data_IF_755744533854
#
_entry.id   IF_755744533854
#
_cell.length_a   1.000
_cell.length_b   1.000
_cell.length_c   1.000
_cell.angle_alpha   90.00
_cell.angle_beta   90.00
_cell.angle_gamma   90.00
#
_symmetry.space_group_name_H-M   'P 1'
#
loop_
_entity.id
_entity.type
_entity.pdbx_description
1 polymer ?
#
# COMPACT_ATOMS: atom_id res chain seq x y z
N UNK A 1 -5.20 -18.62 11.27
CA UNK A 1 -4.09 -18.64 10.65
C UNK A 1 -2.99 -19.44 10.88
N UNK A 2 -2.47 -20.18 9.94
CA UNK A 2 -1.34 -21.30 10.12
C UNK A 2 0.17 -20.60 10.18
N UNK A 3 0.48 -19.58 11.62
CA UNK A 3 1.69 -18.97 11.37
C UNK A 3 2.96 -19.46 10.51
N UNK A 4 3.31 -19.01 9.33
CA UNK A 4 4.58 -19.64 8.39
C UNK A 4 5.18 -20.36 9.50
N UNK A 5 5.43 -21.53 8.59
CA UNK A 5 7.06 -22.45 9.11
C UNK A 5 8.19 -21.79 8.67
N UNK A 6 8.63 -22.23 9.45
CA UNK A 6 9.92 -21.30 9.37
C UNK A 6 11.37 -22.19 9.17
N UNK A 7 11.87 -22.74 8.29
CA UNK A 7 12.52 -24.11 7.89
C UNK A 7 14.48 -22.86 8.38
N UNK A 8 14.58 -23.53 9.62
CA UNK A 8 16.77 -23.00 9.67
C UNK A 8 17.32 -24.08 8.74
N UNK A 9 18.23 -23.25 7.88
CA UNK A 9 18.79 -23.64 6.89
C UNK A 9 19.76 -24.59 7.29
N UNK A 10 19.66 -26.02 6.92
CA UNK A 10 21.41 -27.14 7.53
C UNK A 10 22.62 -26.76 6.91
N UNK A 11 23.02 -25.68 7.18
CA UNK A 11 24.46 -25.06 7.21
C UNK A 11 25.60 -26.08 7.94
N UNK A 12 25.62 -27.35 8.01
CA UNK A 12 26.57 -28.41 9.05
C UNK A 12 27.70 -27.03 9.50
N UNK A 13 28.01 -26.29 10.42
CA UNK A 13 29.15 -25.48 10.95
C UNK A 13 29.61 -26.59 12.30
N UNK A 14 30.56 -27.46 11.84
CA UNK A 14 31.64 -28.06 12.52
C UNK A 14 32.12 -26.94 13.30
N UNK A 15 32.00 -26.87 14.76
CA UNK A 15 32.40 -26.75 15.66
C UNK A 15 32.62 -27.57 16.62
N UNK A 16 34.37 -28.20 16.61
CA UNK A 16 34.77 -28.73 17.34
C UNK A 16 35.48 -27.37 18.24
N UNK A 17 34.91 -27.32 19.41
CA UNK A 17 35.11 -27.21 21.14
C UNK A 17 34.03 -26.31 21.67
N UNK A 18 33.85 -27.03 22.36
CA UNK A 18 33.37 -26.41 23.83
C UNK A 18 32.05 -26.35 24.11
N UNK A 19 31.43 -27.61 24.28
CA UNK A 19 30.35 -27.77 25.39
C UNK A 19 29.13 -27.34 24.82
N UNK A 20 28.41 -27.79 23.82
CA UNK A 20 26.72 -27.76 23.65
C UNK A 20 25.98 -29.02 23.25
N UNK A 21 26.07 -29.35 24.46
CA UNK A 21 25.52 -31.29 25.24
C UNK A 21 24.00 -30.97 25.42
N UNK A 22 23.18 -30.66 24.80
CA UNK A 22 21.67 -31.67 24.71
C UNK A 22 20.34 -30.85 23.72
N UNK A 23 21.50 -30.54 22.69
CA UNK A 23 20.36 -30.39 21.26
C UNK A 23 20.54 -31.80 20.50
N UNK A 24 19.93 -32.87 21.31
CA UNK A 24 19.33 -33.23 20.00
C UNK A 24 18.32 -32.81 18.88
N UNK A 25 19.07 -32.21 17.77
CA UNK A 25 18.11 -31.67 16.86
C UNK A 25 17.44 -33.32 15.85
N UNK A 26 16.69 -33.77 16.67
CA UNK A 26 15.60 -34.31 15.47
C UNK A 26 15.03 -33.71 14.96
N UNK A 27 14.80 -33.76 13.58
CA UNK A 27 14.21 -33.04 12.28
C UNK A 27 12.38 -33.07 12.70
N UNK A 28 12.52 -32.01 13.58
CA UNK A 28 11.17 -31.82 14.30
C UNK A 28 10.59 -31.01 13.90
N UNK A 29 9.73 -30.32 12.71
CA UNK A 29 8.72 -29.03 12.37
C UNK A 29 8.31 -28.82 13.80
N UNK A 30 8.78 -27.42 14.19
CA UNK A 30 8.25 -26.35 15.66
C UNK A 30 7.23 -25.95 14.63
N UNK A 31 5.82 -26.15 15.08
CA UNK A 31 4.76 -24.96 14.89
C UNK A 31 4.75 -24.18 15.77
N UNK A 32 4.69 -23.33 15.88
CA UNK A 32 4.76 -21.86 16.38
C UNK A 32 3.72 -22.07 17.31
N UNK A 33 2.35 -23.10 17.24
CA UNK A 33 1.45 -23.16 18.14
C UNK A 33 2.05 -23.92 19.86
N UNK A 34 3.09 -24.68 19.64
CA UNK A 34 4.04 -25.19 20.82
C UNK A 34 4.86 -24.50 21.29
N UNK A 35 5.32 -23.13 20.66
CA UNK A 35 5.99 -21.79 21.37
C UNK A 35 4.96 -21.06 22.71
N UNK A 36 4.08 -21.56 22.26
CA UNK A 36 3.11 -20.75 23.30
C UNK A 36 2.99 -21.18 24.69
N UNK A 37 2.79 -22.70 24.72
CA UNK A 37 2.46 -22.98 25.83
C UNK A 37 3.90 -23.44 26.65
N UNK A 38 5.36 -23.25 25.79
CA UNK A 38 6.61 -23.54 26.47
C UNK A 38 7.35 -22.38 26.61
N UNK A 39 7.87 -22.07 28.41
CA UNK A 39 8.41 -20.74 28.47
C UNK A 39 10.09 -20.95 27.91
N UNK A 40 10.19 -22.14 27.95
CA UNK A 40 11.93 -22.93 27.61
C UNK A 40 12.52 -22.20 26.28
N UNK A 41 11.06 -22.68 25.36
CA UNK A 41 10.81 -22.91 24.19
C UNK A 41 10.85 -21.42 23.64
N UNK A 42 9.98 -20.22 24.01
CA UNK A 42 9.85 -18.89 24.19
C UNK A 42 11.23 -18.01 24.20
N UNK A 43 11.71 -18.46 25.67
CA UNK A 43 13.12 -17.69 26.41
C UNK A 43 14.46 -18.18 25.09
N UNK A 44 14.61 -19.28 24.63
CA UNK A 44 15.52 -19.78 23.64
C UNK A 44 15.21 -19.35 22.59
N UNK A 45 13.91 -18.66 21.89
CA UNK A 45 13.37 -18.31 20.90
C UNK A 45 14.10 -16.27 20.66
N UNK A 46 13.59 -16.07 21.73
CA UNK A 46 14.34 -14.34 22.42
C UNK A 46 15.48 -14.46 22.32
N UNK A 47 16.27 -15.30 23.14
CA UNK A 47 17.65 -15.22 22.87
C UNK A 47 18.51 -15.05 21.88
N UNK A 48 18.06 -16.04 21.01
CA UNK A 48 18.28 -16.38 19.44
C UNK A 48 18.08 -14.71 18.60
N UNK A 49 16.89 -14.46 18.40
CA UNK A 49 16.88 -13.40 17.96
C UNK A 49 17.87 -12.33 18.47
N UNK A 50 18.14 -11.93 19.53
CA UNK A 50 18.97 -10.77 20.47
C UNK A 50 20.39 -11.08 19.69
N UNK A 51 20.94 -12.63 19.44
CA UNK A 51 21.87 -12.93 18.95
C UNK A 51 22.15 -12.68 17.58
N UNK A 52 21.33 -13.18 16.62
CA UNK A 52 20.82 -12.36 15.49
C UNK A 52 20.77 -10.82 15.19
N UNK A 53 20.40 -10.05 15.76
CA UNK A 53 20.51 -8.57 16.27
C UNK A 53 21.84 -8.15 16.33
N UNK A 54 22.42 -8.59 16.85
CA UNK A 54 24.22 -8.55 18.06
C UNK A 54 24.50 -8.48 16.44
N UNK A 55 24.87 -9.80 15.87
CA UNK A 55 25.51 -10.36 14.51
C UNK A 55 25.05 -8.86 13.97
N UNK A 56 23.78 -9.15 13.32
CA UNK A 56 23.47 -8.23 12.42
C UNK A 56 24.25 -6.74 12.71
N UNK A 57 23.79 -6.22 13.98
CA UNK A 57 24.47 -4.59 14.22
C UNK A 57 25.84 -4.95 14.22
N UNK A 58 26.87 -6.01 14.59
CA UNK A 58 28.32 -5.95 14.27
C UNK A 58 28.65 -6.42 12.66
N UNK A 59 28.03 -6.81 11.79
CA UNK A 59 28.24 -6.52 10.28
C UNK A 59 27.72 -5.33 9.95
N UNK A 60 27.04 -4.25 10.30
CA UNK A 60 26.92 -3.15 9.83
C UNK A 60 27.68 -1.84 10.45
N UNK A 61 28.24 -2.32 11.80
CA UNK A 61 29.23 -1.35 12.56
C UNK A 61 30.91 -1.92 11.59
N UNK A 62 30.69 -3.20 11.22
CA UNK A 62 31.99 -3.27 10.60
C UNK A 62 31.90 -2.52 8.93
N UNK A 63 30.54 -2.73 8.51
CA UNK A 63 30.50 -1.92 7.33
C UNK A 63 30.91 -0.24 7.12
N UNK A 64 31.28 0.83 8.56
CA UNK A 64 31.00 2.26 8.31
C UNK A 64 32.91 2.29 7.60
N UNK A 65 32.56 3.62 7.10
CA UNK A 65 31.13 4.18 7.04
C UNK A 65 30.55 3.98 5.98
N UNK A 66 29.10 3.67 6.54
CA UNK A 66 28.11 3.32 5.20
C UNK A 66 28.11 4.61 4.48
N UNK A 67 28.62 3.66 2.82
CA UNK A 67 28.83 4.59 1.93
C UNK A 67 26.73 5.20 0.68
N UNK A 68 25.68 4.51 1.02
CA UNK A 68 24.90 4.17 0.90
C UNK A 68 23.95 4.70 1.72
N UNK A 69 22.55 5.04 1.52
CA UNK A 69 21.40 5.17 2.69
C UNK A 69 20.52 4.11 1.73
N UNK A 70 20.24 3.19 2.62
CA UNK A 70 19.06 2.23 2.98
C UNK A 70 17.47 2.40 3.05
N UNK A 71 16.75 2.54 2.28
CA UNK A 71 15.34 2.61 2.93
C UNK A 71 14.67 0.89 2.68
N UNK A 72 14.19 1.16 4.33
CA UNK A 72 13.51 -0.07 4.09
C UNK A 72 11.77 0.36 4.16
N UNK A 73 10.83 0.00 3.33
CA UNK A 73 9.77 0.23 3.20
C UNK A 73 9.14 -0.99 3.33
N UNK A 74 8.02 -0.49 4.56
CA UNK A 74 6.78 -1.34 5.11
C UNK A 74 5.38 -0.76 4.74
N UNK A 75 4.98 -1.76 3.37
CA UNK A 75 3.17 -1.36 3.21
C UNK A 75 2.48 -2.12 3.28
N UNK A 76 0.75 -2.03 3.12
CA UNK A 76 0.17 -2.77 3.34
C UNK A 76 0.00 -3.42 4.82
N UNK A 77 0.84 -2.96 6.01
CA UNK A 77 0.95 -2.91 7.50
C UNK A 77 -1.01 -3.31 7.83
N UNK A 78 -1.76 -2.43 7.11
CA UNK A 78 -3.43 -2.39 7.15
C UNK A 78 -3.92 -3.33 7.14
N UNK A 79 -3.44 -4.56 6.08
CA UNK A 79 -3.99 -6.48 6.13
C UNK A 79 -4.32 -6.82 7.06
N UNK A 80 -3.16 -6.85 7.99
CA UNK A 80 -3.09 -7.03 9.13
C UNK A 80 -4.18 -6.80 9.96
N UNK A 81 -4.80 -5.67 9.83
CA UNK A 81 -6.17 -5.19 10.90
C UNK A 81 -7.54 -5.91 11.02
N UNK A 82 -6.97 -7.06 11.27
CA UNK A 82 -8.93 -7.80 11.27
C UNK A 82 -9.40 -7.25 12.58
N UNK A 83 -10.69 -7.48 12.49
CA UNK A 83 -11.44 -7.33 14.01
C UNK A 83 -10.96 -8.43 14.84
N UNK A 84 -10.58 -9.76 15.03
CA UNK A 84 -10.08 -10.70 15.35
C UNK A 84 -9.09 -10.60 16.26
N UNK A 85 -7.94 -9.56 15.64
CA UNK A 85 -6.12 -9.93 16.02
C UNK A 85 -6.30 -8.05 15.98
N UNK A 86 -7.21 -7.36 16.13
CA UNK A 86 -7.02 -5.69 16.19
C UNK A 86 -5.93 -5.45 17.70
N UNK A 87 -6.23 -5.69 19.03
CA UNK A 87 -5.42 -5.63 19.79
C UNK A 87 -3.89 -6.05 19.81
N UNK A 88 -3.56 -7.34 19.16
CA UNK A 88 -2.20 -7.52 18.62
C UNK A 88 -1.74 -7.05 17.62
N UNK A 89 -2.40 -6.99 16.48
CA UNK A 89 -1.96 -5.65 15.84
C UNK A 89 -1.34 -4.22 15.73
N UNK A 90 -2.29 -4.05 16.53
CA UNK A 90 -2.12 -2.82 17.40
C UNK A 90 -0.69 -2.86 18.23
N UNK A 91 -0.35 -3.89 19.14
CA UNK A 91 0.89 -4.08 20.02
C UNK A 91 2.18 -4.04 18.70
N UNK A 92 1.65 -5.08 17.41
CA UNK A 92 2.83 -5.19 16.44
C UNK A 92 3.41 -3.84 16.00
N UNK A 93 1.84 -2.94 15.32
CA UNK A 93 2.29 -2.04 14.45
C UNK A 93 3.17 -0.67 15.38
N UNK A 94 2.52 -0.69 16.62
CA UNK A 94 2.74 0.25 17.81
C UNK A 94 4.62 0.36 17.84
N UNK A 95 5.14 -1.34 17.85
CA UNK A 95 6.63 -1.85 18.13
C UNK A 95 7.76 -1.45 17.16
N UNK A 96 6.69 -1.67 15.82
CA UNK A 96 7.58 -1.55 14.88
C UNK A 96 7.36 0.08 14.42
N UNK A 97 6.64 0.93 15.19
CA UNK A 97 6.85 2.73 14.58
C UNK A 97 7.57 2.79 15.54
N UNK A 98 7.21 2.75 16.63
CA UNK A 98 8.80 2.81 17.41
C UNK A 98 10.58 2.16 17.16
N UNK A 99 10.38 1.30 16.74
CA UNK A 99 11.36 0.60 16.42
C UNK A 99 12.01 1.61 15.12
N UNK A 100 11.45 1.66 14.35
CA UNK A 100 11.20 2.63 13.47
C UNK A 100 12.15 4.17 13.23
N UNK A 101 10.94 4.56 14.41
CA UNK A 101 12.18 6.20 15.30
C UNK A 101 13.19 5.96 15.90
N UNK A 102 13.69 4.70 16.35
CA UNK A 102 14.80 4.55 17.33
C UNK A 102 16.00 4.23 16.29
N UNK A 103 15.50 3.37 14.77
CA UNK A 103 16.41 2.93 14.11
C UNK A 103 17.73 4.36 13.31
N UNK A 104 16.76 5.08 12.94
CA UNK A 104 16.79 5.66 11.87
C UNK A 104 17.86 7.29 12.54
N UNK A 105 18.34 7.51 14.22
CA UNK A 105 18.91 8.28 14.84
C UNK A 105 20.92 7.64 14.84
N UNK A 106 19.87 5.68 15.82
CA UNK A 106 20.73 5.20 15.56
C UNK A 106 21.78 4.75 14.44
N UNK A 107 21.76 4.70 12.93
CA UNK A 107 22.68 4.67 12.45
C UNK A 107 22.73 6.12 11.60
N UNK A 108 22.72 7.31 12.53
CA UNK A 108 23.06 8.56 11.79
C UNK A 108 22.49 8.86 10.35
N UNK A 109 20.65 8.04 10.49
CA UNK A 109 20.19 8.29 9.12
C UNK A 109 20.33 7.46 7.59
N UNK A 110 21.58 6.83 7.85
CA UNK A 110 21.81 6.12 6.47
C UNK A 110 20.84 4.00 6.79
N UNK A 111 19.82 4.15 7.69
CA UNK A 111 19.24 3.12 7.41
C UNK A 111 17.69 4.17 8.02
N UNK A 112 16.74 3.99 7.22
CA UNK A 112 15.65 4.77 7.29
C UNK A 112 14.40 3.37 6.66
N UNK A 113 13.73 3.16 7.97
CA UNK A 113 12.50 2.45 7.90
C UNK A 113 11.63 3.62 7.17
N UNK A 114 10.65 3.44 6.39
CA UNK A 114 9.66 4.24 5.75
C UNK A 114 8.33 3.32 6.20
N UNK A 115 7.23 3.69 7.16
CA UNK A 115 5.89 2.75 7.12
C UNK A 115 4.75 3.59 6.69
N UNK A 116 4.71 3.11 5.53
CA UNK A 116 2.81 3.58 5.06
C UNK A 116 1.82 2.94 6.27
N UNK A 117 1.28 3.48 6.32
CA UNK A 117 -0.09 3.32 7.48
C UNK A 117 -1.11 4.40 7.05
N UNK A 118 -2.73 3.72 7.34
CA UNK A 118 -3.85 4.72 6.65
C UNK A 118 -3.73 5.25 8.51
N UNK A 119 -4.53 6.67 8.20
CA UNK A 119 -4.33 7.86 9.37
C UNK A 119 -5.25 7.27 10.32
N UNK A 120 -6.85 6.65 10.33
CA UNK A 120 -7.50 5.97 10.90
C UNK A 120 -7.30 5.04 11.91
N UNK A 121 -6.06 4.17 11.58
CA UNK A 121 -4.98 2.77 11.85
C UNK A 121 -4.26 3.84 13.14
N UNK A 122 -3.04 4.66 12.51
CA UNK A 122 -2.35 5.75 13.22
C UNK A 122 -2.76 6.00 14.27
N UNK A 123 -3.95 6.65 14.23
CA UNK A 123 -4.63 6.92 15.37
C UNK A 123 -5.01 6.67 16.53
N UNK A 124 -5.36 5.10 16.48
CA UNK A 124 -5.83 4.34 17.40
C UNK A 124 -4.43 3.43 18.12
N UNK A 125 -3.39 4.03 17.67
CA UNK A 125 -1.95 3.43 18.18
C UNK A 125 -1.84 4.12 19.79
N UNK A 126 -1.09 3.20 20.46
CA UNK A 126 -0.68 3.78 22.18
C UNK A 126 0.56 3.94 21.90
N UNK A 127 1.17 5.29 21.00
CA UNK A 127 2.28 5.86 20.87
C UNK A 127 2.98 6.41 22.19
N UNK A 128 4.00 6.64 22.60
CA UNK A 128 4.90 7.62 23.54
C UNK A 128 4.79 8.53 22.20
N UNK A 129 4.52 10.03 22.51
CA UNK A 129 5.01 11.25 22.16
C UNK A 129 4.11 10.81 20.17
N UNK A 130 3.08 10.29 20.21
CA UNK A 130 2.23 10.07 19.39
C UNK A 130 2.18 12.01 18.25
N UNK A 131 2.51 12.65 19.15
CA UNK A 131 2.15 14.24 18.17
C UNK A 131 3.60 14.48 17.46
N UNK A 132 4.49 14.02 18.22
CA UNK A 132 5.96 14.61 17.79
C UNK A 132 6.12 13.83 16.59
N UNK A 133 5.90 12.34 16.55
CA UNK A 133 6.35 11.33 15.51
C UNK A 133 4.94 11.79 14.25
N UNK A 134 3.70 12.15 14.61
CA UNK A 134 2.66 13.07 13.11
C UNK A 134 3.39 13.99 12.65
N UNK A 135 3.71 15.04 13.53
CA UNK A 135 4.30 15.99 13.53
C UNK A 135 6.04 15.91 12.57
N UNK A 136 6.69 15.72 13.27
CA UNK A 136 8.10 15.59 13.17
C UNK A 136 8.63 14.59 11.84
N UNK A 137 7.89 13.22 12.05
CA UNK A 137 8.14 12.08 11.46
C UNK A 137 7.33 11.60 10.01
N UNK A 138 5.95 12.30 10.00
CA UNK A 138 5.21 11.79 9.29
C UNK A 138 4.89 12.77 8.55
N UNK A 139 4.19 11.89 7.42
CA UNK A 139 3.87 12.97 6.48
C UNK A 139 2.47 12.60 5.78
N UNK A 140 1.49 13.45 5.64
CA UNK A 140 0.34 12.86 5.32
C UNK A 140 0.05 13.05 4.18
N UNK A 141 0.27 11.71 3.18
CA UNK A 141 -0.83 11.52 1.64
C UNK A 141 -1.82 11.27 1.59
N UNK A 142 -2.37 12.80 1.28
CA UNK A 142 -3.60 13.18 0.82
C UNK A 142 -4.13 13.55 -0.53
N UNK A 143 -5.11 12.64 -1.48
CA UNK A 143 -5.60 13.80 -2.37
C UNK A 143 -6.67 15.16 -2.29
N UNK A 144 -6.19 16.03 -2.19
CA UNK A 144 -6.85 17.50 -2.74
C UNK A 144 -7.86 17.21 -4.18
N UNK A 145 -9.08 18.13 -4.59
CA UNK A 145 -9.97 18.11 -5.87
C UNK A 145 -8.47 18.68 -6.81
N UNK A 146 -7.91 19.34 -6.52
CA UNK A 146 -6.62 20.18 -7.38
C UNK A 146 -5.60 19.01 -7.64
N UNK A 147 -4.90 18.33 -6.60
CA UNK A 147 -4.04 17.23 -6.89
C UNK A 147 -4.34 16.14 -7.83
N UNK A 148 -5.52 15.73 -7.58
CA UNK A 148 -6.35 14.79 -8.42
C UNK A 148 -6.46 14.91 -9.66
N UNK A 149 -7.22 16.57 -9.62
CA UNK A 149 -7.52 16.75 -11.27
C UNK A 149 -5.99 16.88 -12.33
N UNK A 150 -4.98 17.26 -11.49
CA UNK A 150 -3.61 17.78 -11.68
C UNK A 150 -3.33 16.66 -12.24
N UNK A 151 -2.89 15.26 -11.47
CA UNK A 151 -2.96 14.10 -12.02
C UNK A 151 -3.37 13.26 -13.32
N UNK A 152 -4.67 13.68 -12.99
CA UNK A 152 -5.74 12.78 -14.46
C UNK A 152 -4.69 13.82 -15.51
N UNK A 153 -4.95 15.24 -15.39
CA UNK A 153 -4.38 15.90 -16.55
C UNK A 153 -3.09 15.62 -17.34
N UNK A 154 -2.19 15.86 -16.27
CA UNK A 154 -0.95 14.97 -16.81
C UNK A 154 -0.66 13.40 -17.32
N UNK A 155 -1.34 12.47 -16.92
CA UNK A 155 -1.44 11.35 -17.73
C UNK A 155 -2.15 11.32 -19.11
N UNK A 156 -3.57 12.63 -18.91
CA UNK A 156 -3.89 12.67 -20.13
C UNK A 156 -2.70 13.02 -21.28
N UNK A 157 -2.37 14.15 -20.88
CA UNK A 157 -1.14 14.69 -21.71
C UNK A 157 -0.02 14.51 -22.12
N UNK A 158 0.37 13.68 -21.28
CA UNK A 158 1.64 12.30 -21.37
C UNK A 158 1.20 11.42 -22.87
N UNK A 159 0.04 10.90 -22.98
CA UNK A 159 -0.50 10.34 -24.42
C UNK A 159 -0.79 11.39 -25.20
N UNK A 160 -1.41 12.63 -24.79
CA UNK A 160 -1.63 13.47 -26.05
C UNK A 160 -0.38 13.83 -26.72
N UNK A 161 0.49 14.24 -25.89
CA UNK A 161 2.18 14.80 -26.46
C UNK A 161 2.95 13.36 -27.21
N UNK A 162 2.36 11.94 -26.97
CA UNK A 162 2.81 10.89 -27.99
C UNK A 162 2.62 10.27 -28.92
N UNK A 163 0.77 11.08 -28.81
CA UNK A 163 0.26 10.86 -30.55
C UNK A 163 0.21 12.03 -30.91
N UNK A 164 0.96 13.13 -30.83
CA UNK A 164 1.09 14.63 -31.64
C UNK A 164 -0.74 15.13 -31.72
N UNK A 165 -1.22 15.17 -30.04
CA UNK A 165 -2.22 15.84 -30.13
C UNK A 165 -2.73 16.94 -29.50
N UNK A 166 -2.95 17.60 -29.34
CA UNK A 166 -3.08 19.25 -28.46
C UNK A 166 -3.25 18.64 -26.73
N UNK A 167 -2.86 19.58 -26.13
CA UNK A 167 -2.54 19.50 -24.87
C UNK A 167 -3.79 19.88 -24.13
N UNK A 168 -4.85 19.20 -23.52
CA UNK A 168 -6.17 19.12 -22.33
C UNK A 168 -5.57 20.51 -20.73
N UNK A 169 -5.91 21.62 -21.01
CA UNK A 169 -5.68 22.30 -19.79
C UNK A 169 -7.30 22.07 -18.81
N UNK A 170 -8.24 21.57 -18.92
CA UNK A 170 -9.56 21.37 -17.90
C UNK A 170 -9.90 19.45 -18.25
N UNK A 171 -10.41 18.83 -17.75
CA UNK A 171 -10.73 17.75 -17.69
C UNK A 171 -12.49 17.77 -18.12
N UNK A 172 -12.78 18.68 -17.77
CA UNK A 172 -14.00 19.13 -18.06
C UNK A 172 -14.69 19.76 -19.95
N UNK A 173 -12.97 19.94 -20.63
CA UNK A 173 -13.22 20.04 -21.59
C UNK A 173 -13.23 18.89 -22.73
N UNK A 174 -12.82 17.56 -22.06
CA UNK A 174 -12.73 16.00 -22.49
C UNK A 174 -14.62 16.20 -22.98
N UNK A 175 -15.52 16.73 -22.49
CA UNK A 175 -16.69 15.87 -22.49
C UNK A 175 -17.40 17.09 -23.40
N UNK A 176 -18.46 16.66 -24.35
CA UNK A 176 -19.73 17.08 -24.99
C UNK A 176 -20.22 18.41 -24.48
N UNK A 177 -20.49 18.27 -23.27
CA UNK A 177 -21.71 19.36 -22.42
C UNK A 177 -20.89 19.27 -21.38
N UNK A 178 -21.09 21.21 -20.45
CA UNK A 178 -20.45 21.55 -19.49
C UNK A 178 -21.26 20.85 -18.39
N UNK A 179 -22.26 20.41 -18.24
CA UNK A 179 -23.37 20.10 -17.20
C UNK A 179 -23.76 18.75 -17.48
N UNK A 180 -24.13 18.11 -16.62
CA UNK A 180 -24.90 16.94 -16.55
C UNK A 180 -26.08 16.75 -15.82
N UNK A 181 -26.90 16.09 -15.67
CA UNK A 181 -28.30 16.03 -14.90
C UNK A 181 -27.97 16.71 -13.28
N UNK A 182 -28.93 17.63 -12.94
CA UNK A 182 -28.49 18.73 -11.48
C UNK A 182 -27.44 19.71 -11.27
N UNK A 183 -27.23 19.93 -13.27
CA UNK A 183 -26.01 21.01 -13.42
C UNK A 183 -24.87 20.81 -12.88
N UNK A 184 -24.31 19.42 -12.14
CA UNK A 184 -23.21 18.79 -12.17
C UNK A 184 -22.01 19.03 -13.42
N UNK A 185 -20.99 19.49 -13.18
CA UNK A 185 -19.82 19.52 -13.66
C UNK A 185 -19.82 17.73 -14.31
N UNK A 186 -19.07 17.25 -15.27
CA UNK A 186 -18.89 15.94 -15.69
C UNK A 186 -17.69 15.52 -14.74
N UNK A 187 -16.61 16.56 -14.31
CA UNK A 187 -15.64 16.20 -13.37
C UNK A 187 -15.80 15.88 -11.83
N UNK A 188 -16.99 16.46 -11.49
CA UNK A 188 -17.67 16.63 -9.98
C UNK A 188 -18.40 15.79 -9.99
N UNK A 189 -18.98 15.18 -10.73
CA UNK A 189 -19.38 14.22 -10.49
C UNK A 189 -18.98 12.69 -10.84
N UNK A 190 -17.47 12.42 -11.42
CA UNK A 190 -16.58 11.45 -11.20
C UNK A 190 -15.88 11.31 -9.89
N UNK A 191 -15.42 12.74 -9.42
CA UNK A 191 -14.78 12.70 -8.09
C UNK A 191 -15.91 11.88 -7.39
N UNK A 192 -16.87 12.83 -7.44
CA UNK A 192 -17.94 12.15 -6.20
C UNK A 192 -18.42 10.51 -6.03
N UNK A 193 -18.29 10.06 -7.41
CA UNK A 193 -18.48 8.76 -7.51
C UNK A 193 -17.73 7.89 -7.18
N UNK A 194 -16.30 8.56 -7.28
CA UNK A 194 -15.05 8.17 -7.34
C UNK A 194 -14.45 7.75 -5.64
N UNK A 195 -15.15 8.18 -5.06
CA UNK A 195 -14.65 9.36 -3.67
C UNK A 195 -13.32 9.70 -3.18
N UNK A 196 -13.45 10.88 -4.58
CA UNK A 196 -11.56 11.05 -4.40
C UNK A 196 -10.35 9.81 -4.19
N UNK A 197 -11.04 8.70 -4.87
CA UNK A 197 -9.72 7.49 -4.72
C UNK A 197 -9.00 8.11 -6.20
N UNK A 198 -7.98 8.03 -6.64
CA UNK A 198 -7.14 8.13 -7.82
C UNK A 198 -7.39 7.02 -9.01
N UNK A 199 -7.58 5.79 -8.17
CA UNK A 199 -7.90 4.33 -8.84
C UNK A 199 -9.07 4.13 -9.82
N UNK A 200 -10.09 4.89 -8.74
CA UNK A 200 -11.66 4.44 -9.02
C UNK A 200 -11.98 5.63 -9.65
N UNK A 201 -11.01 6.70 -9.92
CA UNK A 201 -11.62 8.29 -11.21
C UNK A 201 -10.95 7.42 -12.67
N UNK A 202 -9.64 6.84 -12.37
CA UNK A 202 -9.22 6.36 -13.83
C UNK A 202 -10.12 5.29 -13.93
N UNK A 203 -10.55 4.14 -13.18
CA UNK A 203 -11.42 3.74 -13.87
C UNK A 203 -12.67 3.62 -13.80
N UNK A 204 -13.17 4.79 -13.91
CA UNK A 204 -14.88 4.80 -14.25
C UNK A 204 -14.48 5.60 -15.08
N UNK A 205 -13.65 6.25 -15.98
CA UNK A 205 -13.31 7.39 -16.38
C UNK A 205 -12.45 6.23 -17.90
N UNK A 206 -12.80 5.19 -17.48
CA UNK A 206 -11.78 3.92 -18.59
C UNK A 206 -13.38 3.50 -18.79
N UNK A 207 -14.15 3.00 -18.21
CA UNK A 207 -15.51 2.42 -18.45
C UNK A 207 -16.32 3.28 -18.58
N UNK A 208 -16.39 4.39 -18.74
CA UNK A 208 -16.94 5.64 -19.54
C UNK A 208 -16.21 5.44 -21.06
N UNK A 209 -15.20 5.29 -21.28
CA UNK A 209 -14.73 5.52 -22.42
C UNK A 209 -14.80 3.67 -23.17
N UNK A 210 -15.21 2.97 -22.64
CA UNK A 210 -15.25 1.85 -23.17
C UNK A 210 -16.96 1.68 -23.68
N UNK A 211 -17.76 1.96 -22.63
CA UNK A 211 -18.87 2.02 -22.72
C UNK A 211 -19.69 2.90 -24.03
N UNK A 212 -18.77 3.86 -24.23
CA UNK A 212 -19.16 4.86 -25.30
C UNK A 212 -18.85 3.93 -26.32
N UNK A 213 -17.29 3.13 -27.17
CA UNK A 213 -16.95 2.47 -28.14
C UNK A 213 -18.53 1.48 -27.90
N UNK A 214 -18.03 0.77 -27.49
CA UNK A 214 -19.37 -0.58 -27.36
C UNK A 214 -20.65 -0.22 -28.05
N UNK A 215 -20.94 0.86 -27.15
CA UNK A 215 -22.46 1.27 -28.21
C UNK A 215 -22.08 1.96 -29.62
N UNK A 216 -21.07 3.00 -29.91
CA UNK A 216 -20.60 3.30 -31.09
C UNK A 216 -20.29 2.03 -32.09
N UNK A 217 -19.66 0.97 -31.69
CA UNK A 217 -19.54 -0.47 -32.34
C UNK A 217 -20.70 -1.38 -32.96
N UNK A 218 -21.46 -0.82 -32.10
CA UNK A 218 -22.65 -1.62 -32.45
C UNK A 218 -23.13 -1.75 -33.50
N UNK A 219 -23.34 -2.58 -34.55
CA UNK A 219 -24.00 -2.27 -35.72
C UNK A 219 -25.56 -1.94 -35.82
N UNK A 220 -26.00 -1.80 -34.59
CA UNK A 220 -27.73 -1.56 -34.80
C UNK A 220 -27.74 -0.40 -33.64
N UNK A 221 -26.54 0.62 -33.44
CA UNK A 221 -26.99 1.57 -32.66
C UNK A 221 -27.11 2.78 -34.06
N UNK A 222 -28.11 3.32 -33.27
CA UNK A 222 -28.50 4.75 -34.06
C UNK A 222 -27.46 5.75 -34.33
N UNK A 223 -26.21 5.95 -33.46
CA UNK A 223 -25.37 7.03 -33.14
C UNK A 223 -23.86 6.55 -33.42
N UNK A 224 -23.73 5.74 -35.34
CA UNK A 224 -22.37 5.39 -35.49
C UNK A 224 -21.40 6.42 -35.79
N UNK A 225 -21.41 7.86 -34.92
CA UNK A 225 -20.21 8.80 -35.20
C UNK A 225 -19.21 8.86 -33.69
N UNK A 226 -18.20 8.45 -34.08
CA UNK A 226 -17.52 8.94 -32.62
C UNK A 226 -16.87 10.34 -32.75
N UNK A 227 -17.80 10.95 -31.84
CA UNK A 227 -17.43 12.60 -31.90
C UNK A 227 -15.74 12.57 -31.39
N UNK A 228 -15.11 13.53 -31.13
CA UNK A 228 -13.94 14.03 -30.54
C UNK A 228 -14.03 14.08 -29.14
N UNK A 229 -15.05 14.48 -28.57
CA UNK A 229 -15.27 14.59 -27.20
C UNK A 229 -16.03 13.55 -26.62
N UNK A 230 -16.43 13.37 -25.15
CA UNK A 230 -16.47 11.88 -25.00
C UNK A 230 -17.93 12.78 -24.19
N UNK A 231 -19.10 11.57 -24.82
CA UNK A 231 -20.26 11.87 -24.11
C UNK A 231 -20.92 11.61 -22.83
N UNK A 232 -21.51 13.20 -21.96
CA UNK A 232 -20.89 12.75 -20.88
C UNK A 232 -22.34 11.92 -19.82
N UNK A 233 -23.26 11.49 -21.27
CA UNK A 233 -24.13 10.24 -20.87
C UNK A 233 -23.45 9.17 -20.53
N UNK A 234 -22.61 8.69 -20.86
CA UNK A 234 -21.66 7.17 -20.86
C UNK A 234 -21.05 7.23 -19.52
N UNK A 235 -21.24 8.66 -18.90
CA UNK A 235 -20.74 8.55 -17.15
C UNK A 235 -21.92 7.63 -16.89
N UNK A 236 -22.83 7.62 -16.61
CA UNK A 236 -24.08 7.25 -16.16
C UNK A 236 -23.73 5.70 -16.86
N UNK A 237 -23.91 5.68 -18.23
CA UNK A 237 -23.89 3.66 -18.74
C UNK A 237 -22.47 3.08 -18.02
N UNK A 238 -21.87 3.93 -17.71
CA UNK A 238 -20.51 2.99 -16.89
C UNK A 238 -20.99 3.19 -15.60
N UNK A 239 -21.90 3.30 -14.76
CA UNK A 239 -21.97 2.83 -13.49
C UNK A 239 -22.15 1.49 -13.29
N UNK A 240 -23.15 1.28 -13.88
CA UNK A 240 -22.82 -0.64 -13.67
C UNK A 240 -21.88 -1.58 -13.70
N UNK A 241 -21.01 -1.05 -14.97
CA UNK A 241 -19.95 -1.59 -15.38
C UNK A 241 -18.49 -1.49 -13.86
N UNK A 242 -18.53 -0.18 -13.30
CA UNK A 242 -17.91 0.25 -12.50
C UNK A 242 -18.61 0.02 -11.03
N UNK A 243 -19.76 -0.42 -10.55
CA UNK A 243 -20.15 -0.96 -9.30
C UNK A 243 -20.17 -2.15 -9.12
N UNK A 244 -19.88 -3.35 -10.32
CA UNK A 244 -19.76 -4.28 -10.45
C UNK A 244 -17.83 -4.47 -10.22
N UNK A 245 -17.06 -3.61 -11.04
CA UNK A 245 -15.53 -3.75 -10.55
C UNK A 245 -15.37 -3.67 -9.39
N UNK A 246 -15.93 -2.05 -8.71
CA UNK A 246 -16.06 -1.77 -7.60
C UNK A 246 -16.49 -2.96 -5.92
N UNK A 247 -17.33 -3.67 -6.34
CA UNK A 247 -17.88 -4.74 -5.28
C UNK A 247 -16.46 -5.44 -5.38
N UNK A 248 -16.31 -6.24 -6.45
CA UNK A 248 -15.11 -7.19 -6.40
C UNK A 248 -14.04 -6.44 -5.59
N UNK A 249 -13.33 -5.36 -5.61
CA UNK A 249 -12.42 -4.66 -4.98
C UNK A 249 -12.56 -4.77 -3.80
N UNK A 250 -13.77 -4.40 -3.38
CA UNK A 250 -14.05 -4.46 -1.97
C UNK A 250 -14.13 -5.85 -1.45
N UNK A 251 -14.30 -6.91 -2.02
CA UNK A 251 -14.12 -8.07 -1.76
C UNK A 251 -12.74 -8.90 -1.68
N UNK A 252 -11.97 -8.20 -2.61
CA UNK A 252 -10.93 -8.39 -2.57
C UNK A 252 -9.94 -7.69 -1.28
N UNK A 253 -10.20 -7.16 -0.90
CA UNK A 253 -9.91 -5.88 -0.11
C UNK A 253 -10.36 -6.70 1.33
#
# INVERSE_FOLDING_TARGET
>A
MNLGKVSLPKAGLNIDDGDLNSLDVDGGEVLFENAVNDPSLKDKLCNNIDHLITFFENCLQACQPLHAKVFVCFDRIDEAWDDISVDISRRVIAGLVTAADSLTPKYKGYVRPLIFLREDIFEVLSLNDSNKLREDCGELLHWSRETLMKMLLQRINYYAARNNKDLVHDVDDLFDRPEMRQRAKPSNYLMKRSMMRPRDMICLLTKTISSMRDDKNDPFSENQSVGNKLEAEYIYHAEPSYSEWLKQEVIDE
#
